data_IF_066294573397
#
_entry.id   IF_066294573397
#
_cell.length_a   1.000
_cell.length_b   1.000
_cell.length_c   1.000
_cell.angle_alpha   90.00
_cell.angle_beta   90.00
_cell.angle_gamma   90.00
#
_symmetry.space_group_name_H-M   'P 1'
#
loop_
_entity.id
_entity.type
_entity.pdbx_description
1 polymer ?
#
# COMPACT_ATOMS: atom_id res chain seq x y z
N UNK A 1 17.29 5.12 -6.16
CA UNK A 1 16.44 3.97 -5.43
C UNK A 1 16.44 2.38 -5.55
N UNK A 2 17.67 1.72 -6.33
CA UNK A 2 18.30 -0.13 -6.26
C UNK A 2 18.77 0.29 -5.03
N UNK A 3 19.80 1.27 -4.70
CA UNK A 3 20.48 1.05 -3.59
C UNK A 3 19.63 0.86 -1.90
N UNK A 4 18.39 1.82 -1.99
CA UNK A 4 18.08 1.71 -1.06
C UNK A 4 17.17 0.94 -0.62
N UNK A 5 16.49 -0.08 -1.32
CA UNK A 5 15.61 -0.88 -0.99
C UNK A 5 16.93 -2.64 -0.73
N UNK A 6 17.94 -2.71 -1.64
CA UNK A 6 18.78 -3.63 -0.76
C UNK A 6 19.32 -3.11 0.44
N UNK A 7 19.73 -2.24 0.74
CA UNK A 7 19.82 -1.91 2.14
C UNK A 7 18.76 -1.73 3.38
N UNK A 8 17.25 -1.61 2.43
CA UNK A 8 16.35 -1.99 3.50
C UNK A 8 16.51 -3.62 3.70
N UNK A 9 16.45 -4.72 2.66
CA UNK A 9 16.09 -5.89 2.90
C UNK A 9 17.20 -6.60 3.69
N UNK A 10 18.82 -6.43 3.77
CA UNK A 10 20.23 -6.52 4.82
C UNK A 10 19.66 -6.08 5.91
N UNK A 11 19.28 -4.31 6.11
CA UNK A 11 18.66 -4.59 7.80
C UNK A 11 17.67 -5.30 8.10
N UNK A 12 16.94 -5.66 7.36
CA UNK A 12 15.57 -6.37 8.44
C UNK A 12 16.07 -7.90 8.84
N UNK A 13 16.97 -8.56 8.04
CA UNK A 13 17.53 -9.67 8.67
C UNK A 13 18.18 -9.88 9.79
N UNK A 14 18.79 -8.65 9.50
CA UNK A 14 19.99 -8.37 11.48
C UNK A 14 19.26 -8.04 11.92
N UNK A 15 18.23 -7.15 11.76
CA UNK A 15 17.24 -6.25 12.90
C UNK A 15 16.38 -7.04 13.63
N UNK A 16 15.79 -8.45 12.76
CA UNK A 16 14.81 -9.40 13.40
C UNK A 16 15.61 -10.45 14.40
N UNK A 17 16.86 -10.68 13.71
CA UNK A 17 17.49 -11.71 14.78
C UNK A 17 18.53 -10.80 15.67
N UNK A 18 18.45 -9.59 15.93
CA UNK A 18 19.03 -9.43 16.88
C UNK A 18 17.55 -8.94 18.28
N UNK A 19 16.44 -8.85 17.54
CA UNK A 19 15.67 -8.60 18.10
C UNK A 19 14.81 -9.77 18.94
N UNK A 20 15.01 -11.05 18.41
CA UNK A 20 14.50 -12.31 18.35
C UNK A 20 13.86 -12.66 19.63
N UNK A 21 14.80 -12.43 20.57
CA UNK A 21 14.67 -12.78 22.02
C UNK A 21 13.74 -11.84 22.61
N UNK A 22 12.98 -10.24 22.08
CA UNK A 22 12.17 -9.88 22.40
C UNK A 22 11.16 -10.06 21.70
N UNK A 23 11.00 -10.44 20.86
CA UNK A 23 9.94 -10.56 20.00
C UNK A 23 9.22 -12.24 20.16
N UNK A 24 9.89 -12.84 20.46
CA UNK A 24 9.99 -14.77 20.69
C UNK A 24 8.20 -14.60 21.73
N UNK A 25 8.73 -13.47 22.92
CA UNK A 25 7.64 -13.55 23.96
C UNK A 25 6.27 -12.91 23.85
N UNK A 26 6.25 -12.26 22.55
CA UNK A 26 5.31 -12.09 22.01
C UNK A 26 4.34 -12.52 21.49
N UNK A 27 3.39 -12.47 21.81
CA UNK A 27 2.05 -13.32 20.81
C UNK A 27 0.89 -12.47 20.27
N UNK A 28 0.54 -12.78 18.93
CA UNK A 28 -0.46 -12.35 18.17
C UNK A 28 -0.31 -10.65 18.06
N UNK A 29 -1.49 -9.67 18.34
CA UNK A 29 -1.69 -8.22 18.44
C UNK A 29 -0.14 -7.59 19.31
N UNK A 30 0.39 -8.52 20.17
CA UNK A 30 1.19 -7.67 21.24
C UNK A 30 2.30 -8.15 20.11
N UNK A 31 2.51 -8.86 19.31
CA UNK A 31 3.95 -9.07 18.36
C UNK A 31 4.10 -7.93 17.42
N UNK A 32 2.33 -7.71 17.02
CA UNK A 32 2.51 -7.14 15.86
C UNK A 32 2.76 -5.67 16.18
N UNK A 33 2.50 -5.25 17.44
CA UNK A 33 2.95 -4.24 17.93
C UNK A 33 4.10 -3.57 18.67
N UNK A 34 4.83 -4.75 18.90
CA UNK A 34 6.50 -4.68 19.37
C UNK A 34 6.76 -4.70 17.67
N UNK A 35 6.46 -5.57 16.52
CA UNK A 35 7.41 -5.41 15.46
C UNK A 35 6.53 -3.63 15.04
N UNK A 36 5.58 -3.30 14.82
CA UNK A 36 5.70 -1.86 15.00
C UNK A 36 6.12 -0.82 15.53
N UNK A 37 6.67 -0.78 16.84
CA UNK A 37 7.46 -0.34 17.57
C UNK A 37 9.39 -0.07 17.52
N UNK A 38 9.77 -1.50 16.77
CA UNK A 38 10.93 -2.04 16.47
C UNK A 38 10.94 -0.74 14.52
N UNK A 39 10.42 -1.41 14.02
CA UNK A 39 10.48 -0.77 12.82
C UNK A 39 10.07 0.99 12.44
N UNK A 40 9.42 1.58 13.63
CA UNK A 40 9.77 2.78 14.41
C UNK A 40 10.92 3.78 14.80
N UNK A 41 11.28 2.30 15.64
CA UNK A 41 12.82 2.71 16.22
C UNK A 41 14.26 2.84 15.16
N UNK A 42 14.00 1.38 14.11
CA UNK A 42 15.00 1.99 13.39
C UNK A 42 15.14 2.44 12.30
N UNK A 43 13.68 2.97 12.17
CA UNK A 43 13.51 3.80 10.87
C UNK A 43 14.09 5.34 11.50
N UNK A 44 14.08 5.61 12.46
CA UNK A 44 14.37 7.05 13.33
C UNK A 44 15.97 7.12 13.25
N UNK A 45 16.44 5.89 13.68
CA UNK A 45 17.93 5.80 14.84
C UNK A 45 18.42 5.32 12.80
N UNK A 46 18.37 4.52 12.06
CA UNK A 46 19.21 4.46 11.32
C UNK A 46 19.48 5.06 10.29
N UNK A 47 21.10 5.04 10.23
CA UNK A 47 21.78 5.75 9.33
C UNK A 47 21.03 5.96 8.07
N UNK A 48 21.12 5.01 7.64
CA UNK A 48 20.01 4.56 5.91
C UNK A 48 19.26 5.26 5.57
N UNK A 49 17.89 5.78 7.07
CA UNK A 49 17.21 6.83 6.46
C UNK A 49 17.39 8.40 6.97
N UNK A 50 18.55 8.80 7.21
CA UNK A 50 18.79 10.25 7.32
C UNK A 50 18.41 10.91 6.16
N UNK A 51 18.79 10.32 5.31
CA UNK A 51 18.73 11.02 3.72
C UNK A 51 17.25 11.55 3.37
N UNK A 52 16.29 10.20 3.56
CA UNK A 52 14.86 11.04 3.97
C UNK A 52 14.51 11.92 4.62
N UNK A 53 14.70 11.82 6.12
CA UNK A 53 14.86 12.59 6.89
C UNK A 53 15.23 14.24 6.31
N UNK A 54 16.34 14.15 5.71
CA UNK A 54 16.47 15.66 5.22
C UNK A 54 15.60 16.13 4.57
N UNK A 55 14.95 14.92 3.23
CA UNK A 55 14.16 15.45 2.37
C UNK A 55 12.83 16.00 2.98
N UNK A 56 12.64 15.88 4.16
CA UNK A 56 10.93 15.85 4.89
C UNK A 56 10.38 17.35 5.41
N UNK A 57 11.98 18.35 5.18
CA UNK A 57 11.66 19.95 5.59
C UNK A 57 12.86 20.06 5.36
N UNK A 58 13.16 21.70 5.19
CA UNK A 58 14.34 22.92 5.36
C UNK A 58 14.51 23.27 6.73
N UNK A 59 13.70 23.43 7.76
CA UNK A 59 13.79 23.31 8.78
C UNK A 59 13.25 22.65 9.81
N UNK A 60 13.72 22.90 11.13
CA UNK A 60 13.58 21.59 11.83
C UNK A 60 12.10 21.33 12.58
N UNK A 61 11.10 22.82 12.27
CA UNK A 61 9.77 22.12 12.51
C UNK A 61 9.18 21.43 11.45
N UNK A 62 8.78 22.36 9.94
CA UNK A 62 8.55 21.32 8.82
C UNK A 62 8.95 19.86 9.18
N UNK A 63 10.31 19.86 8.94
CA UNK A 63 10.64 18.30 9.57
C UNK A 63 10.22 17.42 10.10
N UNK A 64 10.08 17.80 11.62
CA UNK A 64 9.19 17.13 12.64
C UNK A 64 7.61 16.88 12.44
N UNK A 65 7.02 17.84 12.02
CA UNK A 65 5.88 17.79 11.14
C UNK A 65 5.31 16.66 10.22
N UNK A 66 6.39 16.54 9.56
CA UNK A 66 6.51 16.00 8.44
C UNK A 66 6.72 14.50 9.22
N UNK A 67 7.85 14.22 9.73
CA UNK A 67 8.16 13.21 10.73
C UNK A 67 7.05 12.50 11.67
N UNK A 68 6.28 12.95 11.76
CA UNK A 68 5.07 12.92 12.50
C UNK A 68 3.76 11.99 11.61
N UNK A 69 3.89 12.48 10.25
CA UNK A 69 3.31 12.35 9.79
C UNK A 69 3.43 11.03 9.21
N UNK A 70 5.22 10.83 8.89
CA UNK A 70 5.35 9.41 8.31
C UNK A 70 5.60 8.29 9.76
N UNK A 71 5.65 8.72 10.77
CA UNK A 71 5.55 7.55 11.88
C UNK A 71 4.63 7.72 13.00
N UNK A 72 3.06 8.29 12.59
CA UNK A 72 2.08 8.49 13.64
C UNK A 72 0.75 8.82 12.71
N UNK A 73 1.15 8.59 11.27
CA UNK A 73 0.20 8.89 10.79
C UNK A 73 -0.83 10.61 10.63
N UNK A 74 -0.02 11.46 11.34
CA UNK A 74 -0.69 12.78 11.66
C UNK A 74 -0.21 13.89 10.35
N UNK A 75 -1.04 13.79 9.46
CA UNK A 75 -1.35 14.43 8.17
C UNK A 75 -1.49 16.08 8.32
N UNK A 76 -1.85 16.40 9.66
CA UNK A 76 -2.47 17.87 9.87
C UNK A 76 -1.34 18.62 9.15
N UNK A 77 -1.84 19.82 8.63
CA UNK A 77 -0.93 20.82 7.93
C UNK A 77 0.20 20.99 6.42
N UNK A 78 0.04 19.58 6.29
CA UNK A 78 0.21 19.27 4.88
C UNK A 78 -0.58 19.15 3.81
N UNK A 79 -0.28 19.89 2.40
CA UNK A 79 -1.33 20.39 1.88
C UNK A 79 -1.56 19.05 0.79
N UNK A 80 -2.23 18.34 0.74
CA UNK A 80 -2.68 17.34 -0.03
C UNK A 80 -2.31 17.34 -1.62
N UNK A 81 -1.48 16.33 -2.27
CA UNK A 81 -1.10 16.22 -3.68
C UNK A 81 -0.01 17.30 -3.85
N UNK A 82 0.32 18.00 -2.75
CA UNK A 82 1.46 18.89 -3.12
C UNK A 82 2.76 18.13 -3.23
N UNK A 83 3.78 18.80 -3.40
CA UNK A 83 4.86 18.22 -3.77
C UNK A 83 5.36 17.95 -2.06
N UNK A 84 5.39 18.39 -1.42
CA UNK A 84 5.53 17.90 0.16
C UNK A 84 5.14 16.54 0.50
N UNK A 85 3.45 16.49 0.41
CA UNK A 85 2.74 15.36 0.48
C UNK A 85 3.81 14.03 -0.20
N UNK A 86 3.58 14.47 -1.55
CA UNK A 86 4.12 13.03 -2.34
C UNK A 86 5.86 12.31 -1.19
N UNK A 87 6.30 13.48 -1.36
CA UNK A 87 7.79 13.25 -0.17
C UNK A 87 7.45 12.71 1.21
N UNK A 88 6.94 13.16 1.57
CA UNK A 88 5.83 12.36 3.26
C UNK A 88 5.59 11.10 2.67
N UNK A 89 4.25 10.94 1.86
CA UNK A 89 3.96 9.64 1.37
C UNK A 89 5.12 8.33 0.83
N UNK A 90 6.28 8.99 0.14
CA UNK A 90 7.06 8.26 0.30
C UNK A 90 8.05 7.76 0.77
N UNK A 91 8.41 8.60 2.03
CA UNK A 91 8.54 8.28 3.85
C UNK A 91 7.92 7.14 4.04
N UNK A 92 6.68 7.96 4.35
CA UNK A 92 5.62 6.91 5.10
C UNK A 92 5.23 5.60 4.27
N UNK A 93 5.68 5.27 3.35
CA UNK A 93 5.46 3.76 2.85
C UNK A 93 6.75 2.86 3.02
N UNK A 94 8.05 3.59 2.81
CA UNK A 94 9.52 3.18 3.02
C UNK A 94 9.22 2.68 4.85
N UNK A 95 9.07 3.54 5.65
CA UNK A 95 8.21 3.08 7.02
C UNK A 95 7.71 1.87 7.24
N UNK A 96 6.45 1.87 6.01
CA UNK A 96 5.45 0.92 6.03
C UNK A 96 6.23 -0.33 5.53
N UNK A 97 6.59 -0.19 4.28
CA UNK A 97 7.37 -1.37 3.82
C UNK A 97 8.34 -2.12 4.60
N UNK A 98 9.52 -1.70 5.63
CA UNK A 98 10.01 -2.30 6.74
C UNK A 98 9.45 -3.11 7.50
N UNK A 99 7.93 -2.27 7.93
CA UNK A 99 6.99 -2.92 8.81
C UNK A 99 6.36 -4.07 8.26
N UNK A 100 6.12 -4.22 7.09
CA UNK A 100 5.65 -5.35 6.27
C UNK A 100 6.80 -6.01 6.32
N UNK A 101 7.39 -6.46 6.16
CA UNK A 101 9.02 -7.31 5.70
C UNK A 101 9.22 -7.85 6.91
N UNK A 102 9.00 -7.18 8.38
CA UNK A 102 9.29 -7.26 9.78
C UNK A 102 8.43 -8.26 10.46
N UNK A 103 6.76 -8.35 9.65
CA UNK A 103 5.65 -8.80 9.93
C UNK A 103 6.16 -10.38 9.20
N UNK A 104 6.32 -10.35 7.98
CA UNK A 104 6.44 -11.59 7.14
C UNK A 104 7.68 -12.38 7.89
N UNK A 105 8.72 -11.60 8.11
CA UNK A 105 9.42 -12.33 8.83
C UNK A 105 9.32 -13.09 9.50
N UNK A 106 8.94 -12.77 11.10
CA UNK A 106 8.39 -12.68 11.89
C UNK A 106 7.22 -14.22 11.99
N UNK A 107 6.66 -13.98 10.94
CA UNK A 107 5.30 -14.88 10.82
C UNK A 107 5.89 -16.16 10.51
N UNK A 108 7.26 -16.14 10.01
CA UNK A 108 7.65 -17.31 9.19
C UNK A 108 9.44 -17.84 10.32
N UNK A 109 9.18 -17.34 11.15
CA UNK A 109 10.33 -17.77 12.30
C UNK A 109 10.31 -17.47 13.54
N UNK A 110 9.29 -17.04 14.30
CA UNK A 110 8.79 -16.87 15.46
C UNK A 110 7.16 -17.69 15.88
N UNK A 111 7.44 -18.29 16.95
CA UNK A 111 6.72 -18.64 17.56
C UNK A 111 5.85 -17.28 18.07
N UNK A 112 4.34 -17.33 17.36
CA UNK A 112 3.93 -15.98 17.36
C UNK A 112 2.28 -15.91 17.63
N UNK A 113 1.86 -17.44 18.10
CA UNK A 113 0.19 -17.44 18.29
C UNK A 113 -0.95 -17.49 17.67
N UNK A 114 -0.77 -16.74 16.29
CA UNK A 114 -1.48 -16.84 15.18
C UNK A 114 -1.91 -18.26 14.90
N UNK A 115 -3.39 -18.88 14.40
CA UNK A 115 -3.86 -19.98 13.64
C UNK A 115 -2.88 -19.95 12.09
N UNK A 116 -3.38 -20.93 11.75
CA UNK A 116 -2.73 -21.07 10.21
C UNK A 116 -3.66 -20.48 9.39
N UNK A 117 -4.62 -20.35 9.41
CA UNK A 117 -5.36 -19.44 8.81
C UNK A 117 -5.19 -17.90 8.74
N UNK A 118 -5.32 -17.20 10.23
CA UNK A 118 -5.01 -15.92 10.51
C UNK A 118 -3.29 -15.41 10.02
N UNK A 119 -2.40 -15.92 10.53
CA UNK A 119 -0.76 -16.27 9.42
C UNK A 119 -1.20 -16.16 8.37
N UNK A 120 -1.57 -16.94 7.32
CA UNK A 120 -1.92 -16.80 5.90
C UNK A 120 -2.39 -15.13 5.28
N UNK A 121 -3.52 -15.13 5.81
CA UNK A 121 -4.31 -13.98 5.43
C UNK A 121 -3.23 -12.71 5.98
N UNK A 122 -2.54 -12.49 7.18
CA UNK A 122 -1.60 -11.70 7.45
C UNK A 122 -0.80 -11.29 6.50
N UNK A 123 -0.08 -12.70 6.39
CA UNK A 123 1.37 -13.01 5.35
C UNK A 123 1.13 -12.06 3.99
N UNK A 124 -0.22 -12.60 3.20
CA UNK A 124 -0.26 -11.96 1.91
C UNK A 124 -1.09 -10.57 1.78
N UNK A 125 -1.89 -10.61 3.19
CA UNK A 125 -2.13 -9.42 2.90
C UNK A 125 -1.13 -8.05 3.18
N UNK A 126 0.16 -8.42 3.83
CA UNK A 126 1.35 -7.59 3.60
C UNK A 126 2.00 -7.76 2.45
N UNK A 127 1.48 -8.48 1.64
CA UNK A 127 2.39 -8.53 0.07
C UNK A 127 1.60 -7.63 -0.63
N UNK A 128 0.13 -8.25 -0.56
CA UNK A 128 -0.78 -6.85 -1.71
C UNK A 128 -0.73 -5.60 -0.92
N UNK A 129 -0.55 -5.63 0.10
CA UNK A 129 -0.35 -4.03 0.76
C UNK A 129 1.14 -3.30 0.09
N UNK A 130 1.96 -4.26 0.15
CA UNK A 130 3.14 -3.70 -0.87
C UNK A 130 2.85 -3.38 -2.30
N UNK A 131 2.34 -3.93 -2.75
CA UNK A 131 1.86 -3.53 -4.06
C UNK A 131 1.02 -2.70 -4.47
N UNK A 132 -0.09 -2.77 -3.31
CA UNK A 132 -0.88 -1.41 -3.60
C UNK A 132 -0.20 0.12 -3.55
N UNK A 133 0.72 -0.19 -2.34
CA UNK A 133 1.08 1.27 -2.11
C UNK A 133 1.91 2.06 -3.39
N UNK A 134 2.66 1.14 -4.13
CA UNK A 134 3.03 1.98 -5.15
C UNK A 134 1.94 2.20 -6.24
N UNK A 135 0.68 1.67 -6.28
CA UNK A 135 -0.36 1.54 -7.46
C UNK A 135 -1.00 2.96 -6.76
N UNK A 136 -1.18 3.18 -5.54
CA UNK A 136 -1.91 4.32 -4.96
C UNK A 136 -1.14 5.51 -4.89
N UNK A 137 0.17 5.57 -5.57
CA UNK A 137 1.07 6.71 -5.56
C UNK A 137 1.06 7.22 -7.08
N UNK A 138 1.16 6.05 -8.19
CA UNK A 138 0.66 6.40 -9.19
C UNK A 138 -0.88 6.69 -9.50
N UNK A 139 -1.44 6.64 -8.78
CA UNK A 139 -3.26 6.62 -9.44
C UNK A 139 -2.94 8.31 -8.54
N UNK A 140 -3.08 8.44 -7.21
CA UNK A 140 -3.10 9.84 -6.89
C UNK A 140 -2.69 11.29 -7.42
N UNK A 141 -1.16 10.44 -8.59
CA UNK A 141 -0.74 11.68 -9.29
C UNK A 141 -1.45 11.47 -10.84
N UNK A 142 -1.85 10.72 -11.17
CA UNK A 142 -2.65 10.52 -12.11
C UNK A 142 -4.40 11.56 -12.28
N UNK A 143 -4.95 11.28 -10.75
CA UNK A 143 -6.19 11.63 -10.81
C UNK A 143 -6.30 13.11 -9.84
N UNK A 144 -5.24 13.56 -9.65
CA UNK A 144 -4.85 14.43 -8.62
C UNK A 144 -3.99 15.48 -8.87
N UNK A 145 -4.14 16.98 -8.87
CA UNK A 145 -3.02 18.02 -8.56
C UNK A 145 -2.30 17.93 -9.86
N UNK A 146 -3.27 17.56 -11.03
CA UNK A 146 -2.60 17.23 -12.56
C UNK A 146 -3.35 18.51 -13.37
N UNK A 147 -3.21 18.49 -14.62
CA UNK A 147 -3.93 19.52 -15.94
C UNK A 147 -5.50 19.31 -16.01
N UNK A 148 -5.31 17.56 -15.87
CA UNK A 148 -6.84 16.73 -16.12
C UNK A 148 -7.83 17.35 -15.13
N UNK A 149 -7.48 17.29 -13.83
CA UNK A 149 -8.07 17.37 -12.52
C UNK A 149 -8.63 18.69 -12.26
N UNK A 150 -7.59 19.43 -12.64
CA UNK A 150 -8.20 20.87 -12.61
C UNK A 150 -8.88 21.18 -14.25
N UNK A 151 -8.78 20.50 -15.15
CA UNK A 151 -9.69 21.01 -16.21
C UNK A 151 -11.52 20.14 -15.67
N UNK A 152 -11.49 19.08 -15.17
CA UNK A 152 -12.30 18.38 -15.03
C UNK A 152 -12.93 19.30 -14.03
N UNK A 153 -12.35 20.23 -12.63
CA UNK A 153 -12.97 20.66 -11.68
C UNK A 153 -13.45 21.53 -11.76
N UNK A 154 -13.02 22.66 -12.70
CA UNK A 154 -13.64 24.11 -13.80
C UNK A 154 -14.93 23.92 -14.67
N UNK A 155 -14.78 22.55 -15.90
CA UNK A 155 -15.73 21.82 -16.21
C UNK A 155 -17.14 21.47 -15.30
N UNK A 156 -17.12 20.60 -14.75
CA UNK A 156 -17.60 20.06 -13.84
C UNK A 156 -18.75 21.35 -13.13
N UNK A 157 -17.87 22.78 -12.28
CA UNK A 157 -18.46 23.83 -12.19
C UNK A 157 -19.66 24.13 -12.77
N UNK A 158 -19.18 24.27 -14.34
CA UNK A 158 -20.29 25.17 -15.30
C UNK A 158 -21.05 23.39 -16.26
N UNK A 159 -20.95 22.87 -15.67
CA UNK A 159 -22.22 21.61 -16.22
C UNK A 159 -21.38 20.82 -17.33
N UNK A 160 -20.80 21.39 -17.81
CA UNK A 160 -19.76 20.42 -18.86
C UNK A 160 -19.52 19.12 -19.08
N UNK A 161 -18.99 18.45 -18.09
CA UNK A 161 -18.56 17.10 -18.01
C UNK A 161 -19.35 16.27 -18.37
N UNK A 162 -19.49 15.42 -19.12
CA UNK A 162 -20.30 14.62 -19.71
C UNK A 162 -20.31 13.62 -18.46
N UNK A 163 -21.70 12.60 -18.54
CA UNK A 163 -22.13 11.81 -17.50
C UNK A 163 -20.97 10.49 -16.99
N UNK A 164 -21.06 9.90 -18.54
CA UNK A 164 -20.33 9.09 -18.92
C UNK A 164 -18.99 8.64 -18.51
N UNK A 165 -18.37 9.77 -18.12
CA UNK A 165 -16.64 10.18 -16.94
C UNK A 165 -16.72 10.36 -15.40
N UNK A 166 -18.51 9.99 -15.01
CA UNK A 166 -18.37 10.04 -13.51
C UNK A 166 -18.46 8.53 -13.36
N UNK A 167 -17.77 7.54 -13.94
CA UNK A 167 -17.17 6.11 -13.62
C UNK A 167 -16.31 5.84 -12.55
N UNK A 168 -16.49 5.25 -11.19
CA UNK A 168 -15.67 5.02 -10.62
C UNK A 168 -14.76 4.42 -10.53
N UNK A 169 -14.35 3.73 -11.64
CA UNK A 169 -13.47 2.86 -12.19
C UNK A 169 -12.35 3.02 -13.51
N UNK A 170 -12.69 4.23 -13.65
CA UNK A 170 -11.65 4.80 -14.95
C UNK A 170 -10.66 6.11 -14.48
N UNK A 171 -9.45 5.88 -15.17
CA UNK A 171 -8.85 7.54 -15.50
C UNK A 171 -9.42 8.05 -16.37
N UNK A 172 -10.21 9.32 -16.58
CA UNK A 172 -10.24 10.50 -17.33
C UNK A 172 -8.70 10.50 -17.96
N UNK A 173 -9.11 11.69 -18.92
CA UNK A 173 -7.41 12.67 -19.53
C UNK A 173 -8.74 13.24 -20.52
N UNK A 174 -8.08 14.68 -20.38
CA UNK A 174 -7.96 15.73 -20.94
C UNK A 174 -6.99 16.14 -21.96
N UNK A 175 -7.33 15.74 -23.39
CA UNK A 175 -6.00 16.50 -24.41
C UNK A 175 -6.60 16.99 -25.73
N UNK A 176 -6.73 17.86 -26.41
CA UNK A 176 -6.93 18.39 -27.56
C UNK A 176 -8.35 19.22 -27.66
N UNK A 177 -9.01 19.48 -26.18
CA UNK A 177 -10.29 19.90 -25.63
C UNK A 177 -11.27 19.05 -25.59
N UNK A 178 -10.71 17.49 -25.85
CA UNK A 178 -11.49 16.51 -25.90
C UNK A 178 -10.94 15.68 -24.43
N UNK A 179 -12.16 15.17 -23.66
CA UNK A 179 -12.13 14.02 -22.56
C UNK A 179 -11.99 12.61 -23.25
N UNK A 180 -11.18 11.61 -23.04
CA UNK A 180 -11.26 10.28 -22.90
C UNK A 180 -11.28 9.91 -21.65
N UNK A 181 -11.71 8.09 -21.49
CA UNK A 181 -11.22 7.45 -20.33
C UNK A 181 -10.96 6.23 -20.62
N UNK A 182 -9.84 5.37 -19.61
CA UNK A 182 -9.65 4.13 -19.84
C UNK A 182 -10.01 3.42 -18.76
N UNK A 183 -10.13 2.10 -18.56
CA UNK A 183 -10.22 1.49 -16.94
C UNK A 183 -8.89 1.58 -16.25
N UNK A 184 -8.78 1.26 -14.84
CA UNK A 184 -7.78 1.15 -14.15
C UNK A 184 -6.67 0.36 -14.65
N UNK A 185 -7.72 -1.06 -15.06
CA UNK A 185 -6.80 -2.11 -15.38
C UNK A 185 -5.67 -1.65 -16.51
N UNK A 186 -6.42 -1.14 -17.56
CA UNK A 186 -5.13 -0.95 -18.59
C UNK A 186 -4.55 0.07 -18.44
N UNK A 187 -4.85 1.61 -17.87
CA UNK A 187 -4.11 3.14 -17.66
C UNK A 187 -2.99 2.24 -16.33
N UNK A 188 -3.07 1.37 -15.76
CA UNK A 188 -1.92 0.71 -14.69
C UNK A 188 -1.70 -0.85 -14.67
N UNK A 189 -1.52 -0.95 -15.76
CA UNK A 189 -1.65 -2.25 -16.52
C UNK A 189 -0.45 -2.98 -15.76
N UNK A 190 0.71 -2.67 -15.59
CA UNK A 190 1.95 -3.49 -15.14
C UNK A 190 1.86 -3.43 -13.26
N UNK A 191 1.36 -2.42 -12.65
CA UNK A 191 1.00 -1.84 -11.66
C UNK A 191 -0.42 -2.95 -11.00
N UNK A 192 -1.15 -3.54 -11.38
CA UNK A 192 -2.45 -4.11 -10.81
C UNK A 192 -2.14 -5.58 -11.90
N UNK A 193 -1.60 -5.78 -12.67
CA UNK A 193 -0.65 -7.25 -12.73
C UNK A 193 0.20 -7.45 -11.83
N UNK A 194 0.95 -7.26 -10.81
CA UNK A 194 2.21 -7.19 -10.09
C UNK A 194 0.55 -7.33 -8.43
N UNK A 195 -0.07 -6.76 -8.44
CA UNK A 195 -1.47 -6.83 -7.66
C UNK A 195 -1.77 -8.15 -7.68
N UNK A 196 -2.81 -8.46 -8.82
CA UNK A 196 -3.23 -9.49 -9.28
C UNK A 196 -2.35 -10.70 -9.02
N UNK A 197 -1.37 -10.69 -9.44
CA UNK A 197 -0.23 -11.92 -9.26
C UNK A 197 -0.36 -12.31 -8.10
N UNK A 198 -0.30 -11.55 -7.15
CA UNK A 198 -0.36 -11.79 -5.69
C UNK A 198 -1.74 -12.36 -5.09
N UNK A 199 -2.84 -12.35 -5.33
CA UNK A 199 -4.24 -12.70 -5.05
C UNK A 199 -4.26 -14.30 -5.68
N UNK A 200 -3.10 -14.69 -6.71
CA UNK A 200 -3.11 -16.25 -7.69
C UNK A 200 -2.33 -17.13 -6.55
N UNK A 201 -1.48 -16.94 -5.55
CA UNK A 201 -0.97 -17.82 -4.97
C UNK A 201 -2.11 -18.32 -3.77
N UNK A 202 -2.05 -16.54 -2.90
CA UNK A 202 -3.14 -16.67 -1.97
C UNK A 202 -4.29 -17.55 -2.01
N UNK A 203 -4.94 -16.93 -3.02
CA UNK A 203 -6.20 -17.83 -3.13
C UNK A 203 -5.58 -19.62 -3.18
N UNK A 204 -4.68 -19.78 -3.44
CA UNK A 204 -3.95 -21.27 -4.01
C UNK A 204 -3.52 -21.92 -2.71
N UNK A 205 -3.19 -21.48 -2.05
CA UNK A 205 -2.74 -21.63 -0.59
C UNK A 205 -3.74 -21.53 0.71
N UNK A 206 -4.87 -20.50 0.77
CA UNK A 206 -5.74 -20.60 1.52
C UNK A 206 -7.36 -22.06 1.07
N UNK A 207 -6.86 -22.66 -0.47
CA UNK A 207 -7.69 -23.58 -1.02
C UNK A 207 -7.29 -25.23 -0.18
N UNK A 208 -5.63 -24.96 0.07
CA UNK A 208 -4.52 -25.98 0.55
C UNK A 208 -5.04 -25.90 2.04
N UNK A 209 -5.30 -25.18 2.35
CA UNK A 209 -5.26 -24.97 4.47
C UNK A 209 -6.01 -25.56 4.82
N UNK A 210 -5.55 -27.01 5.78
CA UNK A 210 -6.55 -27.34 6.53
C UNK A 210 -6.69 -26.59 7.96
N UNK A 211 -7.83 -25.94 8.16
CA UNK A 211 -8.03 -25.42 9.21
C UNK A 211 -9.50 -25.70 10.18
N UNK A 212 -10.01 -25.61 10.94
CA UNK A 212 -11.48 -25.93 11.56
C UNK A 212 -12.00 -24.81 11.63
N UNK A 213 -11.86 -23.42 10.57
CA UNK A 213 -12.69 -22.38 10.32
C UNK A 213 -12.73 -22.49 9.05
N UNK A 214 -13.21 -24.14 8.32
CA UNK A 214 -13.25 -23.84 6.67
C UNK A 214 -14.34 -23.32 6.26
N UNK A 215 -15.64 -22.49 6.55
CA UNK A 215 -16.71 -22.16 6.38
C UNK A 215 -16.11 -20.79 6.07
N UNK A 216 -14.96 -20.33 6.91
CA UNK A 216 -14.67 -18.77 6.88
C UNK A 216 -13.50 -18.54 6.05
N UNK A 217 -12.53 -19.67 6.00
CA UNK A 217 -11.52 -19.51 4.90
C UNK A 217 -11.93 -19.74 3.10
N UNK A 218 -12.97 -20.67 3.44
CA UNK A 218 -14.20 -20.35 1.62
C UNK A 218 -14.48 -19.55 1.38
N UNK A 219 -15.32 -18.69 2.34
CA UNK A 219 -15.75 -17.00 2.34
C UNK A 219 -14.26 -16.31 1.95
N UNK A 220 -13.33 -16.00 2.48
CA UNK A 220 -12.14 -15.38 1.30
C UNK A 220 -11.68 -16.23 0.21
N UNK A 221 -11.19 -17.54 0.35
CA UNK A 221 -11.17 -17.53 -1.29
C UNK A 221 -11.99 -17.30 -2.04
N UNK A 222 -13.73 -16.62 -2.13
CA UNK A 222 -14.53 -16.69 -2.96
C UNK A 222 -14.49 -15.05 -2.91
N UNK A 223 -14.38 -14.35 -1.73
CA UNK A 223 -13.86 -12.93 -1.81
C UNK A 223 -12.83 -12.40 -2.59
N UNK A 224 -11.67 -13.23 -2.23
CA UNK A 224 -10.34 -12.19 -3.03
C UNK A 224 -10.44 -13.34 -4.55
N UNK A 225 -11.03 -14.19 -4.92
CA UNK A 225 -11.25 -14.96 -6.42
C UNK A 225 -12.52 -13.72 -7.00
N UNK A 226 -13.31 -13.33 -6.24
CA UNK A 226 -14.14 -11.96 -6.59
C UNK A 226 -13.36 -11.23 -7.16
N UNK A 227 -12.62 -10.46 -5.98
CA UNK A 227 -11.85 -9.26 -5.86
C UNK A 227 -10.76 -9.04 -6.65
N UNK A 228 -10.14 -10.12 -7.00
CA UNK A 228 -8.80 -10.02 -8.24
C UNK A 228 -9.48 -10.31 -9.40
N UNK A 229 -11.00 -10.87 -9.38
CA UNK A 229 -11.55 -10.31 -11.37
C UNK A 229 -11.75 -9.00 -11.37
N UNK A 230 -12.48 -9.11 -10.50
CA UNK A 230 -12.98 -7.65 -10.56
C UNK A 230 -11.37 -6.15 -10.83
N UNK A 231 -10.41 -6.24 -10.17
CA UNK A 231 -8.89 -5.53 -10.27
C UNK A 231 -8.59 -5.95 -11.94
N UNK A 232 -8.96 -7.03 -12.64
CA UNK A 232 -8.59 -7.35 -13.78
C UNK A 232 -9.24 -6.96 -15.10
N UNK A 233 -10.35 -6.81 -14.29
CA UNK A 233 -11.50 -6.53 -15.64
C UNK A 233 -11.27 -4.85 -16.15
N UNK A 234 -11.28 -4.95 -17.65
CA UNK A 234 -10.43 -3.85 -18.17
C UNK A 234 -11.65 -2.80 -18.98
N UNK A 235 -12.85 -3.54 -18.70
CA UNK A 235 -14.61 -3.25 -19.08
C UNK A 235 -14.75 -2.78 -18.10
N UNK A 236 -14.96 -0.69 -18.79
CA UNK A 236 -15.43 0.10 -17.80
C UNK A 236 -17.13 -0.81 -17.59
N UNK A 237 -17.65 -0.89 -18.48
CA UNK A 237 -19.61 -1.28 -18.76
C UNK A 237 -19.38 -2.01 -17.51
N UNK A 238 -18.32 -3.31 -17.53
CA UNK A 238 -18.89 -4.15 -16.81
C UNK A 238 -18.44 -4.35 -15.54
N UNK A 239 -17.48 -3.40 -14.92
CA UNK A 239 -17.47 -3.08 -13.67
C UNK A 239 -18.09 -3.05 -12.56
N UNK A 240 -18.94 -1.63 -12.54
CA UNK A 240 -20.46 -1.66 -11.71
C UNK A 240 -21.35 -3.03 -11.41
N UNK A 241 -21.29 -3.90 -12.24
CA UNK A 241 -21.98 -5.65 -12.05
C UNK A 241 -21.12 -6.57 -11.54
N UNK A 242 -19.46 -6.53 -11.25
CA UNK A 242 -18.74 -7.53 -10.97
C UNK A 242 -18.65 -7.51 -9.50
N UNK A 243 -18.42 -6.02 -8.93
CA UNK A 243 -18.82 -5.71 -7.07
C UNK A 243 -19.77 -5.98 -6.65
#
# INVERSE_FOLDING_TARGET
MQRTVQSIVLAQDGLLEASKGSLAAKERIDLLKAIEGLSRKEYTENAAFKDQHSLLGSDSEARARCLRAVLDQQWQGIPEYSQEFYKVLEAASTKQQLTRALVRHALQTLPHGFDALDTNLIFHASLVSDAYDKWYRAFAQAVQGNKTAQQLEKDDKEGKVPKEFFNNYSIVSYSDGKYSQVAYADYFKDKIAEIVGLFDPWIADLKKLRTDKEDIRDLYVDYLSQYRSCLAETGIAKLDSMW
#
